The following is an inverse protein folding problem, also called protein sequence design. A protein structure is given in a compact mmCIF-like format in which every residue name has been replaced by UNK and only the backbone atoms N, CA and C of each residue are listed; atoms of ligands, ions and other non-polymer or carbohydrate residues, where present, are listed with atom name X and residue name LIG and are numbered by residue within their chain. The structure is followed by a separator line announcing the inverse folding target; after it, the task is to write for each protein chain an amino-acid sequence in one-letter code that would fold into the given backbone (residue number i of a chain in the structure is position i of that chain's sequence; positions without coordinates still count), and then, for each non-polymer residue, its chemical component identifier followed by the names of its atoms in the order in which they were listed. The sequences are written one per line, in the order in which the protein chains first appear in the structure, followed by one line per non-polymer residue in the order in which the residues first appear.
data_IF_705645265451
#
_entry.id   IF_705645265451
#
_cell.length_a   1.000
_cell.length_b   1.000
_cell.length_c   1.000
_cell.angle_alpha   90.00
_cell.angle_beta   90.00
_cell.angle_gamma   90.00
#
_symmetry.space_group_name_H-M   'P 1'
#
loop_
_entity.id
_entity.type
_entity.pdbx_description
1 polymer ?
#
# COMPACT_ATOMS: atom_id res chain seq x y z
N UNK A 1 54.99 35.36 1.50
CA UNK A 1 53.88 34.28 2.48
C UNK A 1 52.88 33.90 1.68
N UNK A 2 52.98 32.49 1.59
CA UNK A 2 52.27 31.45 1.02
C UNK A 2 50.89 31.27 1.57
N UNK A 3 49.52 31.44 0.93
CA UNK A 3 48.16 31.09 1.93
C UNK A 3 48.10 29.31 1.35
N UNK A 4 47.55 28.49 2.01
CA UNK A 4 47.16 27.46 2.13
C UNK A 4 45.79 27.65 1.13
N UNK A 5 45.21 26.65 0.29
CA UNK A 5 43.93 26.49 -0.50
C UNK A 5 43.48 25.39 0.49
N UNK A 6 42.63 25.60 1.01
CA UNK A 6 42.23 24.53 1.85
C UNK A 6 41.00 23.82 0.75
N UNK A 7 41.04 22.73 0.03
CA UNK A 7 40.44 21.71 -0.66
C UNK A 7 39.43 21.08 -0.08
N UNK A 8 38.27 21.91 -0.55
CA UNK A 8 36.92 21.25 0.68
C UNK A 8 36.54 20.15 -0.08
N UNK A 9 37.34 18.78 0.11
CA UNK A 9 36.15 17.60 -0.60
C UNK A 9 34.66 17.42 -0.23
N UNK A 10 34.05 17.98 -1.14
CA UNK A 10 32.52 17.52 -1.02
C UNK A 10 32.46 15.94 -1.44
N UNK A 11 32.14 15.17 0.44
CA UNK A 11 32.23 13.84 0.14
C UNK A 11 30.52 13.58 -0.95
N UNK A 12 30.22 13.38 -1.96
CA UNK A 12 29.16 13.28 -2.28
C UNK A 12 28.68 11.70 -1.46
N UNK A 13 27.82 11.35 -0.40
CA UNK A 13 26.97 9.96 -0.11
C UNK A 13 25.85 9.63 -1.22
N UNK A 14 26.22 9.12 -1.95
CA UNK A 14 25.27 8.40 -3.19
C UNK A 14 24.39 7.51 -1.88
N UNK A 15 23.23 7.80 -1.79
CA UNK A 15 22.19 6.77 -1.46
C UNK A 15 21.75 5.94 -2.65
N UNK A 16 22.58 4.81 -2.64
CA UNK A 16 22.11 3.81 -3.51
C UNK A 16 20.72 3.24 -2.92
N UNK A 17 19.63 3.88 -2.86
CA UNK A 17 18.45 3.43 -3.02
C UNK A 17 18.46 1.89 -3.65
N UNK A 18 18.91 0.73 -2.88
CA UNK A 18 18.02 -0.33 -3.62
C UNK A 18 16.82 -0.52 -4.31
N UNK A 19 16.36 -0.38 -5.33
CA UNK A 19 15.08 -0.28 -5.57
C UNK A 19 15.40 -2.19 -6.45
N UNK A 20 14.72 -3.14 -5.77
CA UNK A 20 14.89 -4.35 -6.45
C UNK A 20 14.39 -3.93 -8.39
N UNK A 21 15.44 -4.30 -9.05
CA UNK A 21 15.13 -4.10 -10.46
C UNK A 21 14.67 -6.01 -10.57
N UNK A 22 12.98 -5.74 -10.90
CA UNK A 22 12.38 -7.01 -11.45
C UNK A 22 12.72 -6.77 -12.69
N UNK A 23 13.60 -8.46 -13.32
CA UNK A 23 14.31 -8.60 -14.33
C UNK A 23 13.13 -9.99 -15.37
N UNK A 24 13.40 -9.97 -16.30
CA UNK A 24 12.37 -10.13 -17.23
C UNK A 24 12.31 -11.49 -17.41
N UNK A 25 12.97 -12.30 -16.56
CA UNK A 25 13.08 -13.68 -16.09
C UNK A 25 13.11 -13.79 -14.63
N UNK A 26 12.43 -12.70 -13.92
CA UNK A 26 11.86 -13.32 -13.00
C UNK A 26 10.29 -14.27 -12.70
N UNK A 27 10.48 -15.13 -11.85
CA UNK A 27 9.58 -16.00 -11.61
C UNK A 27 8.57 -15.38 -10.63
N UNK A 28 8.60 -14.08 -10.25
CA UNK A 28 7.68 -13.63 -9.19
C UNK A 28 6.40 -13.43 -10.28
N UNK A 29 5.19 -13.84 -9.56
CA UNK A 29 3.94 -13.41 -10.34
C UNK A 29 3.41 -12.34 -9.27
N UNK A 30 3.49 -12.09 -8.23
CA UNK A 30 3.19 -11.38 -7.23
C UNK A 30 3.52 -10.23 -6.91
N UNK A 31 2.85 -8.70 -7.11
CA UNK A 31 3.47 -6.98 -6.90
C UNK A 31 2.71 -6.87 -5.98
N UNK A 32 3.68 -6.64 -4.76
CA UNK A 32 2.81 -5.35 -3.75
C UNK A 32 3.21 -4.05 -4.14
N UNK A 33 1.92 -3.47 -4.15
CA UNK A 33 2.04 -1.87 -4.29
C UNK A 33 1.63 -1.53 -2.99
N UNK A 34 1.77 -0.55 -2.09
CA UNK A 34 1.07 0.66 -1.16
C UNK A 34 1.47 1.01 -0.46
N UNK A 35 1.14 1.44 0.80
CA UNK A 35 1.73 2.71 1.83
C UNK A 35 2.41 1.56 2.83
N UNK A 36 2.45 2.02 3.84
CA UNK A 36 3.15 1.65 5.55
C UNK A 36 2.35 0.33 6.28
N UNK A 37 0.90 0.50 5.41
CA UNK A 37 0.03 -0.69 5.95
C UNK A 37 0.93 -2.29 5.67
N UNK A 38 1.55 -1.98 3.83
CA UNK A 38 2.31 -2.96 3.87
C UNK A 38 3.88 -3.05 3.93
N UNK A 39 4.13 -1.86 3.63
CA UNK A 39 5.68 -1.91 4.13
C UNK A 39 6.19 -1.94 5.49
N UNK A 40 5.31 -2.03 6.59
CA UNK A 40 5.44 -1.68 8.37
C UNK A 40 5.90 -3.43 8.44
N UNK A 41 7.29 -3.84 8.98
CA UNK A 41 7.47 -4.76 9.88
C UNK A 41 8.43 -5.78 8.30
N UNK A 42 8.83 -4.67 7.18
CA UNK A 42 9.70 -5.58 6.29
C UNK A 42 11.39 -5.55 6.50
N UNK A 43 11.92 -5.02 7.79
CA UNK A 43 12.99 -4.97 7.95
C UNK A 43 13.37 -6.43 9.03
N UNK A 44 12.19 -6.68 9.65
CA UNK A 44 12.21 -7.91 10.46
C UNK A 44 11.44 -9.16 10.05
N UNK A 45 11.60 -9.19 8.63
CA UNK A 45 11.33 -10.17 7.72
C UNK A 45 9.78 -10.76 8.17
N UNK A 46 8.87 -9.91 8.56
CA UNK A 46 7.71 -9.72 8.85
C UNK A 46 6.71 -8.74 8.54
N UNK A 47 6.54 -8.45 6.95
CA UNK A 47 5.95 -7.30 6.46
C UNK A 47 4.49 -7.90 5.53
N UNK A 48 3.70 -7.57 5.65
CA UNK A 48 2.86 -8.38 4.91
C UNK A 48 3.13 -9.08 3.30
N UNK A 49 3.51 -8.53 2.61
CA UNK A 49 4.74 -8.72 1.55
C UNK A 49 5.08 -10.37 1.90
N UNK A 50 6.04 -9.97 3.18
CA UNK A 50 7.16 -11.28 3.21
C UNK A 50 5.94 -12.62 3.54
N UNK A 51 5.24 -12.49 4.35
CA UNK A 51 3.99 -13.47 4.62
C UNK A 51 3.50 -13.80 4.23
N UNK A 52 3.19 -13.26 3.24
CA UNK A 52 2.54 -14.01 1.92
C UNK A 52 3.38 -14.78 0.64
N UNK A 53 4.60 -14.54 0.61
CA UNK A 53 5.77 -15.18 0.31
C UNK A 53 5.74 -16.58 0.88
N UNK A 54 6.23 -16.38 2.08
CA UNK A 54 6.21 -17.74 3.48
C UNK A 54 4.76 -18.50 3.07
N UNK A 55 3.63 -17.80 2.69
CA UNK A 55 2.70 -18.76 2.61
C UNK A 55 2.35 -19.55 2.08
N UNK A 56 2.75 -19.14 0.20
CA UNK A 56 2.59 -19.32 -0.69
C UNK A 56 3.79 -20.06 -1.59
N UNK A 57 4.66 -20.27 -0.70
CA UNK A 57 6.54 -20.50 -1.34
C UNK A 57 6.72 -19.85 -2.30
N UNK A 58 6.49 -18.75 -3.09
CA UNK A 58 6.35 -17.84 -4.15
C UNK A 58 7.17 -16.43 -3.59
N UNK A 59 7.92 -16.30 -4.32
CA UNK A 59 8.15 -14.75 -3.75
C UNK A 59 7.45 -13.57 -4.90
N UNK A 60 7.87 -12.88 -3.26
CA UNK A 60 6.66 -11.71 -3.66
C UNK A 60 7.45 -10.00 -3.56
N UNK A 61 7.20 -9.43 -5.07
CA UNK A 61 8.32 -8.36 -5.28
C UNK A 61 6.77 -7.07 -4.51
N UNK A 62 8.15 -6.28 -3.49
CA UNK A 62 7.27 -5.67 -2.50
C UNK A 62 7.63 -4.18 -3.00
N UNK A 63 6.86 -3.44 -3.94
CA UNK A 63 7.57 -1.93 -3.89
C UNK A 63 6.46 -0.59 -3.06
N UNK A 64 6.36 -1.28 -1.91
CA UNK A 64 5.24 -0.29 -1.03
C UNK A 64 6.37 0.28 -0.11
N UNK A 65 6.01 1.81 -0.33
CA UNK A 65 7.11 2.45 0.91
C UNK A 65 5.62 3.27 1.47
N UNK A 66 6.16 3.66 2.76
CA UNK A 66 5.63 4.49 3.97
C UNK A 66 5.56 5.54 3.55
N UNK A 67 3.96 5.87 3.91
CA UNK A 67 3.61 7.64 3.54
C UNK A 67 3.32 7.99 1.94
N UNK A 68 3.52 6.76 1.36
CA UNK A 68 2.81 6.39 0.14
C UNK A 68 1.45 7.22 0.06
N UNK A 69 1.18 8.12 -1.45
CA UNK A 69 0.01 8.63 -1.36
C UNK A 69 -0.51 7.91 -2.71
N UNK A 70 -1.76 7.91 -3.50
CA UNK A 70 -2.07 8.03 -4.53
C UNK A 70 -2.15 9.49 -5.27
N UNK A 71 -2.62 10.60 -4.76
CA UNK A 71 -2.47 12.08 -5.41
C UNK A 71 -1.02 12.38 -4.99
N UNK A 72 0.23 11.88 -4.60
CA UNK A 72 1.21 12.07 -4.81
C UNK A 72 1.76 13.34 -5.80
N UNK A 73 2.07 14.69 -5.61
CA UNK A 73 2.42 15.38 -6.92
C UNK A 73 4.10 15.44 -6.81
N UNK A 74 5.03 15.53 -5.89
CA UNK A 74 6.41 15.69 -6.31
C UNK A 74 6.97 14.72 -7.28
N UNK A 75 7.86 15.05 -8.53
CA UNK A 75 7.96 13.72 -9.51
C UNK A 75 8.93 12.68 -9.02
N UNK A 76 10.02 13.87 -8.33
CA UNK A 76 11.04 13.01 -7.94
C UNK A 76 10.83 11.90 -6.63
N UNK A 77 10.31 12.29 -5.81
CA UNK A 77 10.34 11.39 -4.31
C UNK A 77 8.92 11.10 -4.73
N UNK A 78 8.00 11.29 -5.86
CA UNK A 78 6.93 10.25 -6.22
C UNK A 78 7.58 9.03 -6.94
N UNK A 79 8.88 9.13 -7.57
CA UNK A 79 9.03 7.99 -8.45
C UNK A 79 9.85 7.45 -7.29
N UNK A 80 10.75 7.61 -6.60
CA UNK A 80 11.40 6.80 -5.45
C UNK A 80 10.14 6.27 -4.56
N UNK A 81 8.79 6.02 -4.75
CA UNK A 81 7.32 5.15 -4.35
C UNK A 81 6.35 6.18 -3.75
N UNK A 82 7.11 7.37 -3.30
CA UNK A 82 5.72 8.22 -2.59
C UNK A 82 4.21 7.87 -3.35
N UNK A 83 4.41 8.48 -4.73
CA UNK A 83 3.02 8.29 -5.60
C UNK A 83 3.07 6.37 -5.57
N UNK A 84 2.32 5.92 -5.50
CA UNK A 84 1.40 4.61 -5.16
C UNK A 84 1.14 4.08 -6.93
N UNK A 85 1.19 4.80 -7.46
CA UNK A 85 0.79 4.25 -9.28
C UNK A 85 1.76 4.14 -10.03
N UNK A 86 3.15 4.95 -9.31
CA UNK A 86 4.57 5.04 -10.16
C UNK A 86 5.38 4.11 -9.25
N UNK A 87 4.99 3.02 -7.84
CA UNK A 87 5.45 1.99 -7.89
C UNK A 87 5.21 1.20 -8.70
N UNK A 88 4.11 0.65 -9.88
CA UNK A 88 4.07 -0.04 -10.83
C UNK A 88 5.67 0.01 -11.63
N UNK A 89 5.98 -1.68 -11.85
CA UNK A 89 6.79 -1.93 -12.63
C UNK A 89 6.20 -2.86 -13.79
N UNK A 90 6.96 -2.80 -14.74
CA UNK A 90 6.38 -4.02 -15.72
C UNK A 90 7.16 -5.10 -15.33
N UNK A 91 6.34 -6.79 -15.44
CA UNK A 91 6.41 -7.90 -14.99
C UNK A 91 5.69 -8.77 -15.18
N UNK A 92 5.89 -10.42 -15.11
CA UNK A 92 4.79 -11.01 -15.54
C UNK A 92 3.91 -11.40 -14.27
N UNK A 93 3.35 -10.13 -13.82
CA UNK A 93 2.27 -10.15 -12.86
C UNK A 93 0.96 -10.67 -13.06
N UNK A 94 0.46 -12.11 -12.44
CA UNK A 94 -0.63 -12.68 -12.22
C UNK A 94 -1.93 -11.43 -11.30
N UNK A 95 -0.85 -11.03 -10.24
CA UNK A 95 -1.90 -10.64 -9.09
C UNK A 95 -0.94 -9.30 -8.84
N UNK A 96 -1.50 -8.41 -7.93
CA UNK A 96 -0.80 -6.87 -7.32
C UNK A 96 -2.01 -7.06 -6.31
N UNK A 97 -1.33 -7.38 -5.47
CA UNK A 97 -1.59 -6.57 -4.01
C UNK A 97 -1.53 -5.31 -3.82
N UNK A 98 -2.14 -4.21 -3.67
CA UNK A 98 -2.53 -2.85 -3.40
C UNK A 98 -3.49 -2.50 -2.25
N UNK A 99 -2.53 -1.17 -2.01
CA UNK A 99 -3.03 -0.63 -0.53
C UNK A 99 -2.92 1.13 -0.91
N UNK A 100 -3.62 1.99 -0.28
CA UNK A 100 -3.31 3.34 -0.12
C UNK A 100 -4.18 4.20 -0.21
N UNK A 101 -4.46 5.71 -0.38
CA UNK A 101 -5.74 6.60 0.04
C UNK A 101 -5.46 7.12 1.41
N UNK A 102 -5.37 6.25 2.40
CA UNK A 102 -5.46 6.74 3.90
C UNK A 102 -4.40 7.63 4.36
N UNK A 103 -3.40 7.58 3.58
CA UNK A 103 -2.45 9.01 3.58
C UNK A 103 -2.93 10.16 2.64
N UNK A 104 -3.43 10.35 2.08
CA UNK A 104 -4.43 11.04 0.90
C UNK A 104 -5.58 11.60 2.17
N UNK A 105 -6.30 10.82 2.98
CA UNK A 105 -6.92 11.79 3.63
C UNK A 105 -6.53 12.23 5.03
N UNK A 106 -5.25 11.31 4.94
CA UNK A 106 -4.74 12.51 6.81
C UNK A 106 -3.83 13.18 6.44
N UNK A 107 -2.72 13.22 5.57
CA UNK A 107 -2.05 14.40 4.80
C UNK A 107 -2.54 15.23 3.98
N UNK A 108 -3.60 14.94 3.54
CA UNK A 108 -3.41 15.44 2.00
C UNK A 108 -5.05 16.22 2.55
N UNK A 109 -5.93 16.27 3.24
CA UNK A 109 -7.28 16.63 3.53
C UNK A 109 -7.10 17.15 5.05
N UNK A 110 -6.42 16.39 5.75
CA UNK A 110 -6.36 16.43 7.44
C UNK A 110 -7.60 15.55 7.89
N UNK A 111 -8.37 14.91 7.08
CA UNK A 111 -9.70 13.92 7.61
C UNK A 111 -10.89 15.06 8.13
N UNK A 112 -10.40 16.03 7.45
CA UNK A 112 -11.50 17.55 7.77
C UNK A 112 -12.51 17.95 6.31
N UNK A 113 -13.14 17.77 5.35
CA UNK A 113 -14.06 18.23 4.18
C UNK A 113 -13.00 18.00 3.36
N UNK A 114 -13.13 15.95 3.46
CA UNK A 114 -12.40 15.37 2.37
C UNK A 114 -13.00 15.23 0.86
N UNK A 115 -14.10 15.45 1.02
CA UNK A 115 -14.78 15.04 -0.48
C UNK A 115 -14.33 15.76 -1.88
N UNK A 116 -13.54 16.56 -1.95
CA UNK A 116 -12.69 16.61 -3.25
C UNK A 116 -11.64 15.29 -2.84
N UNK A 117 -10.56 15.49 -2.01
CA UNK A 117 -9.67 14.40 -2.16
C UNK A 117 -10.39 13.11 -2.68
N UNK A 118 -11.49 12.74 -2.05
CA UNK A 118 -12.30 11.57 -1.69
C UNK A 118 -12.57 11.49 -3.27
N UNK A 119 -13.47 12.50 -4.00
CA UNK A 119 -13.48 12.21 -5.33
C UNK A 119 -11.90 11.90 -6.27
N UNK A 120 -11.05 12.77 -6.33
CA UNK A 120 -10.03 12.35 -6.72
C UNK A 120 -9.65 10.85 -6.50
N UNK A 121 -9.64 10.35 -5.32
CA UNK A 121 -9.24 8.87 -5.28
C UNK A 121 -9.70 8.38 -5.89
N UNK A 122 -11.54 8.37 -5.49
CA UNK A 122 -12.43 7.55 -6.19
C UNK A 122 -13.88 8.48 -6.14
N UNK A 123 -14.11 8.35 -7.52
CA UNK A 123 -15.41 9.27 -7.29
C UNK A 123 -17.08 8.67 -6.60
N UNK A 124 -17.79 8.97 -5.83
CA UNK A 124 -18.97 8.66 -5.97
C UNK A 124 -19.93 7.45 -6.67
N UNK A 125 -19.58 8.18 -7.89
CA UNK A 125 -20.72 7.17 -9.02
C UNK A 125 -19.58 7.14 -9.98
N UNK A 126 -19.62 5.85 -10.56
CA UNK A 126 -18.94 5.61 -11.81
C UNK A 126 -17.27 4.96 -11.52
N UNK A 127 -16.63 4.83 -12.34
CA UNK A 127 -14.90 4.20 -12.06
C UNK A 127 -14.10 5.58 -12.34
N UNK A 128 -14.27 6.49 -11.64
CA UNK A 128 -13.37 8.04 -12.16
C UNK A 128 -12.83 8.24 -10.70
N UNK A 129 -11.66 8.84 -11.04
CA UNK A 129 -10.52 8.55 -9.99
C UNK A 129 -8.58 7.86 -10.30
N UNK A 130 -8.41 8.27 -9.46
CA UNK A 130 -6.64 7.65 -9.56
C UNK A 130 -7.05 6.38 -8.74
N UNK A 131 -7.60 5.45 -8.10
CA UNK A 131 -7.26 4.51 -7.81
C UNK A 131 -8.39 3.71 -8.63
N UNK A 132 -9.50 3.56 -9.08
CA UNK A 132 -9.83 3.62 -10.47
C UNK A 132 -9.03 3.08 -11.34
N UNK A 133 -8.59 4.86 -12.12
CA UNK A 133 -7.27 4.65 -13.26
C UNK A 133 -6.28 3.44 -13.04
N UNK A 134 -5.58 3.19 -11.85
CA UNK A 134 -4.60 2.13 -11.50
C UNK A 134 -5.37 0.87 -11.63
N UNK A 135 -6.10 0.57 -11.08
CA UNK A 135 -6.93 -0.56 -11.16
C UNK A 135 -6.80 -1.12 -12.70
N UNK A 136 -7.90 -0.21 -12.87
CA UNK A 136 -8.71 -0.64 -14.77
C UNK A 136 -6.91 -0.55 -15.20
N UNK A 137 -6.09 -0.08 -15.19
CA UNK A 137 -4.85 -0.23 -15.72
C UNK A 137 -4.12 -2.14 -15.75
N UNK A 138 -3.90 -1.79 -14.53
CA UNK A 138 -3.80 -3.26 -14.11
C UNK A 138 -4.75 -4.35 -14.30
N UNK A 139 -5.91 -4.45 -14.59
CA UNK A 139 -7.07 -5.09 -15.06
C UNK A 139 -7.10 -5.41 -16.24
N UNK A 140 -7.00 -4.42 -17.31
CA UNK A 140 -6.86 -4.36 -18.72
C UNK A 140 -5.17 -5.30 -19.32
N UNK A 141 -4.39 -5.83 -18.07
CA UNK A 141 -3.20 -5.87 -18.51
C UNK A 141 -3.15 -7.57 -18.07
N UNK A 142 -4.34 -7.70 -17.44
CA UNK A 142 -4.79 -9.16 -17.56
C UNK A 142 -4.37 -9.86 -15.84
N UNK A 143 -3.90 -8.86 -15.36
CA UNK A 143 -3.45 -9.53 -13.93
C UNK A 143 -5.61 -8.83 -13.00
N UNK A 144 -4.99 -10.22 -11.82
CA UNK A 144 -6.06 -10.05 -10.88
C UNK A 144 -5.03 -9.00 -9.50
N UNK A 145 -6.26 -7.98 -9.42
CA UNK A 145 -5.97 -6.96 -8.07
C UNK A 145 -6.67 -7.32 -6.75
N UNK A 146 -6.01 -7.37 -5.55
CA UNK A 146 -6.61 -7.15 -4.57
C UNK A 146 -6.11 -6.12 -3.75
N UNK A 147 -7.06 -5.61 -3.50
CA UNK A 147 -7.23 -4.40 -2.86
C UNK A 147 -7.10 -4.08 -1.37
N UNK A 148 -6.38 -3.88 -0.30
CA UNK A 148 -6.66 -4.03 1.06
C UNK A 148 -7.11 -3.35 1.92
N UNK A 149 -8.08 -3.24 2.48
CA UNK A 149 -8.20 -1.89 3.90
C UNK A 149 -7.41 -2.07 4.73
N UNK A 150 -7.78 -0.48 5.63
CA UNK A 150 -6.90 -0.46 6.47
C UNK A 150 -7.80 -0.80 8.32
N UNK A 151 -6.95 -1.73 9.10
CA UNK A 151 -7.46 -1.56 10.36
C UNK A 151 -7.92 -0.98 11.11
N UNK A 152 -8.93 -1.19 11.65
CA UNK A 152 -9.32 -0.70 12.63
C UNK A 152 -8.79 -0.47 14.26
N UNK A 153 -9.26 0.50 15.00
CA UNK A 153 -8.77 0.74 15.91
C UNK A 153 -9.49 -0.22 16.79
N UNK A 154 -8.78 -1.06 17.74
CA UNK A 154 -9.66 -1.67 18.62
C UNK A 154 -10.02 -1.06 20.03
N UNK A 155 -10.75 0.17 19.36
CA UNK A 155 -11.65 1.07 20.76
C UNK A 155 -10.82 2.24 21.33
N UNK A 156 -9.76 2.27 21.59
CA UNK A 156 -9.05 3.31 22.30
C UNK A 156 -8.67 4.58 21.13
N UNK A 157 -8.17 5.80 21.99
CA UNK A 157 -8.33 7.09 20.83
C UNK A 157 -6.78 7.02 20.32
N UNK A 158 -6.69 7.18 18.89
CA UNK A 158 -6.01 6.96 18.47
C UNK A 158 -5.47 8.31 17.61
N UNK A 159 -4.08 8.92 17.41
CA UNK A 159 -4.25 9.69 16.47
C UNK A 159 -4.82 10.31 14.59
N UNK A 160 -5.19 9.31 14.18
CA UNK A 160 -6.26 8.89 13.36
C UNK A 160 -7.50 8.44 13.21
N UNK A 161 -8.37 8.65 14.29
CA UNK A 161 -9.72 8.33 14.67
C UNK A 161 -10.70 9.23 14.07
N UNK A 162 -10.53 10.61 14.15
CA UNK A 162 -10.62 11.84 13.27
C UNK A 162 -11.09 11.23 11.68
N UNK A 163 -9.84 10.40 11.03
CA UNK A 163 -10.47 9.65 9.65
C UNK A 163 -11.44 8.69 9.46
N UNK A 164 -11.79 8.25 10.65
CA UNK A 164 -13.01 7.18 10.48
C UNK A 164 -13.83 6.75 9.80
N UNK A 165 -14.69 8.17 8.97
CA UNK A 165 -15.72 8.38 8.38
C UNK A 165 -15.35 8.12 6.98
N UNK A 166 -14.01 9.36 6.97
CA UNK A 166 -13.73 9.28 5.60
C UNK A 166 -12.91 8.14 4.90
N UNK A 167 -12.18 7.50 5.91
CA UNK A 167 -11.72 6.04 5.73
C UNK A 167 -12.71 4.81 5.27
N UNK A 168 -13.73 4.87 5.67
CA UNK A 168 -15.16 4.00 5.70
C UNK A 168 -15.47 4.34 4.47
N UNK A 169 -15.76 5.67 4.02
CA UNK A 169 -16.51 6.27 2.84
C UNK A 169 -15.28 5.44 1.03
N UNK A 170 -14.05 5.78 1.55
CA UNK A 170 -13.21 4.90 0.61
C UNK A 170 -13.42 4.02 0.57
N UNK A 171 -13.32 3.27 1.77
CA UNK A 171 -13.59 1.22 1.33
C UNK A 171 -14.91 1.38 0.80
N UNK A 172 -15.59 1.79 1.35
CA UNK A 172 -17.24 1.82 1.06
C UNK A 172 -17.46 1.88 -1.19
N UNK A 173 -16.83 3.08 -1.78
CA UNK A 173 -16.68 2.95 -3.15
C UNK A 173 -15.66 2.38 -3.26
N UNK A 174 -14.43 1.39 -3.23
CA UNK A 174 -13.36 0.73 -3.23
C UNK A 174 -14.47 -0.80 -3.74
N UNK A 175 -15.13 -1.28 -2.68
CA UNK A 175 -15.87 -2.30 -2.19
C UNK A 175 -16.90 -2.54 -3.60
N UNK A 176 -17.65 -1.11 -3.85
CA UNK A 176 -18.67 -1.11 -4.78
C UNK A 176 -18.03 -1.05 -5.91
N UNK A 177 -17.05 -1.22 -6.31
CA UNK A 177 -16.07 -1.02 -7.75
C UNK A 177 -15.86 -2.40 -7.71
N UNK A 178 -14.68 -3.46 -6.62
CA UNK A 178 -15.25 -4.75 -6.64
C UNK A 178 -16.17 -5.46 -6.73
N UNK A 179 -17.26 -5.14 -6.61
CA UNK A 179 -18.32 -6.02 -6.87
C UNK A 179 -18.57 -5.78 -8.44
N UNK A 180 -18.02 -4.89 -8.97
CA UNK A 180 -18.63 -4.85 -10.69
C UNK A 180 -17.31 -5.90 -11.41
N UNK A 181 -16.36 -6.35 -10.77
CA UNK A 181 -15.47 -6.89 -11.40
C UNK A 181 -14.99 -7.65 -11.31
N UNK A 182 -15.15 -9.03 -11.35
CA UNK A 182 -14.73 -10.53 -11.08
C UNK A 182 -13.45 -10.58 -10.68
N UNK A 183 -12.22 -9.48 -11.20
CA UNK A 183 -10.88 -10.07 -11.06
C UNK A 183 -11.00 -8.68 -10.27
N UNK A 184 -10.81 -7.98 -9.66
CA UNK A 184 -10.48 -6.60 -8.46
C UNK A 184 -11.36 -7.39 -7.42
N UNK A 185 -10.75 -7.45 -6.04
CA UNK A 185 -10.99 -8.16 -5.06
C UNK A 185 -10.67 -7.02 -4.12
N UNK A 186 -12.12 -7.11 -3.15
CA UNK A 186 -11.49 -5.83 -1.65
C UNK A 186 -11.43 -6.84 -0.78
N UNK A 187 -10.60 -6.76 -0.03
CA UNK A 187 -9.89 -7.86 1.46
C UNK A 187 -10.13 -6.47 2.35
N UNK A 188 -11.52 -6.40 3.26
CA UNK A 188 -11.55 -5.70 4.81
C UNK A 188 -10.83 -6.02 5.65
N UNK A 189 -10.15 -5.43 6.26
CA UNK A 189 -9.83 -5.90 8.02
C UNK A 189 -10.51 -4.92 8.63
N UNK A 190 -12.18 -4.61 8.14
CA UNK A 190 -12.55 -4.30 9.57
C UNK A 190 -13.03 -5.41 10.51
N UNK A 191 -12.79 -6.73 10.80
CA UNK A 191 -13.25 -7.48 11.65
C UNK A 191 -11.92 -8.30 12.14
N UNK A 192 -10.94 -7.72 11.80
CA UNK A 192 -9.10 -8.31 11.83
C UNK A 192 -9.14 -7.92 13.28
N UNK A 193 -9.42 -6.80 14.12
CA UNK A 193 -8.72 -6.06 15.33
C UNK A 193 -10.26 -6.58 16.35
N UNK A 194 -10.08 -7.32 17.03
CA UNK A 194 -11.27 -7.49 18.21
C UNK A 194 -11.17 -6.29 19.40
N UNK A 195 -12.00 -5.73 19.27
CA UNK A 195 -12.65 -4.48 20.36
C UNK A 195 -11.51 -4.62 21.87
N UNK A 196 -10.63 -4.06 22.00
CA UNK A 196 -9.53 -4.01 23.12
C UNK A 196 -8.63 -4.30 22.95
N UNK A 197 -8.08 -5.47 21.54
CA UNK A 197 -6.04 -5.74 21.77
C UNK A 197 -6.46 -5.27 20.76
N UNK A 198 -5.04 -4.25 22.00
CA UNK A 198 -4.04 -3.27 21.35
C UNK A 198 -2.84 -4.33 20.57
N UNK A 199 -2.68 -5.64 20.28
CA UNK A 199 -1.51 -6.23 19.76
C UNK A 199 -1.61 -6.20 18.29
N UNK A 200 -2.84 -6.16 17.63
CA UNK A 200 -2.54 -5.80 16.26
C UNK A 200 -1.91 -4.30 15.71
N UNK A 201 -1.41 -3.43 16.64
CA UNK A 201 -0.79 -2.43 16.20
C UNK A 201 0.14 -2.33 16.79
N UNK A 202 1.09 -1.58 16.03
CA UNK A 202 2.17 -1.22 16.59
C UNK A 202 2.36 0.23 17.73
N UNK A 203 2.98 0.70 18.44
CA UNK A 203 2.99 1.14 19.51
C UNK A 203 2.42 2.76 19.32
N UNK A 204 2.86 2.96 17.94
CA UNK A 204 1.80 4.19 17.75
C UNK A 204 0.21 4.50 17.51
N UNK A 205 -0.18 2.73 17.21
CA UNK A 205 -1.96 2.38 17.41
C UNK A 205 -2.46 2.76 15.80
N UNK A 206 -1.31 3.23 14.13
CA UNK A 206 -1.63 3.39 13.50
C UNK A 206 -1.48 1.95 12.39
N UNK A 207 0.51 1.67 12.79
CA UNK A 207 0.88 0.38 11.77
C UNK A 207 0.00 -0.61 12.42
N UNK A 208 0.37 -1.35 11.64
CA UNK A 208 0.13 -2.99 11.98
C UNK A 208 1.36 -4.12 12.81
N UNK A 209 1.09 -4.39 14.00
CA UNK A 209 2.09 -5.35 14.33
C UNK A 209 2.82 -6.36 13.44
N UNK A 210 3.42 -7.04 13.71
CA UNK A 210 3.87 -8.27 13.30
C UNK A 210 2.53 -9.35 12.96
N UNK A 211 1.94 -9.38 14.17
CA UNK A 211 0.53 -9.99 14.47
C UNK A 211 -0.35 -9.84 13.29
N UNK A 212 -0.57 -8.78 13.14
CA UNK A 212 -1.94 -8.19 12.20
C UNK A 212 -1.19 -8.23 11.05
N UNK A 213 0.62 -7.85 10.24
CA UNK A 213 0.81 -8.42 9.15
C UNK A 213 0.56 -9.96 8.98
N UNK A 214 0.99 -11.00 9.66
CA UNK A 214 0.85 -12.52 9.81
C UNK A 214 -0.82 -12.30 9.55
N UNK A 215 -1.79 -12.01 9.82
CA UNK A 215 -3.16 -12.39 9.89
C UNK A 215 -3.31 -11.79 8.26
N UNK A 216 -3.08 -10.58 7.82
CA UNK A 216 -3.39 -10.04 6.55
C UNK A 216 -3.20 -10.86 5.88
N UNK A 217 -1.27 -10.91 5.76
CA UNK A 217 -0.80 -11.49 4.74
C UNK A 217 -1.26 -13.06 4.26
N UNK A 218 -1.65 -13.56 5.62
CA UNK A 218 -2.30 -14.90 5.49
C UNK A 218 -3.87 -14.57 4.53
N UNK A 219 -4.23 -13.91 5.36
CA UNK A 219 -5.95 -13.83 4.26
C UNK A 219 -5.72 -13.58 3.11
N UNK A 220 -4.75 -12.62 2.61
CA UNK A 220 -4.02 -12.72 1.24
C UNK A 220 -4.00 -13.57 0.43
N UNK A 221 -2.83 -14.23 1.10
CA UNK A 221 -2.79 -15.93 0.70
C UNK A 221 -3.76 -16.31 0.12
N UNK A 222 -4.49 -17.03 0.88
CA UNK A 222 -5.86 -17.24 1.18
C UNK A 222 -6.52 -17.49 -0.30
N UNK A 223 -6.95 -15.84 -0.17
CA UNK A 223 -7.62 -15.91 -1.49
C UNK A 223 -6.82 -15.86 -2.63
N UNK A 224 -5.76 -15.63 -2.86
CA UNK A 224 -4.65 -16.15 -4.39
C UNK A 224 -5.10 -17.77 -4.51
N UNK A 225 -5.03 -18.72 -3.54
CA UNK A 225 -5.22 -20.00 -3.37
C UNK A 225 -6.18 -20.07 -4.19
N UNK A 226 -7.21 -19.49 -3.59
CA UNK A 226 -8.86 -19.87 -3.39
C UNK A 226 -9.48 -19.89 -5.07
N UNK A 227 -8.77 -18.75 -5.94
CA UNK A 227 -8.81 -17.92 -7.24
C UNK A 227 -7.97 -19.05 -8.43
N UNK A 228 -7.53 -19.53 -7.60
CA UNK A 228 -6.28 -20.25 -8.51
C UNK A 228 -6.49 -21.59 -8.97
N UNK A 229 -7.22 -22.21 -7.92
CA UNK A 229 -8.09 -23.51 -7.99
C UNK A 229 -9.07 -23.87 -9.08
#
# INVERSE_FOLDING_TARGET
MKRPIYLFGILFIALVACTETVTRNSKSRILAMGDSLLATNSLSGQSVAQVIEAALGEEVIDRSVRGAQFLYDLPITGRLGLNVSKQYQSGPWDWVVLNGGGNDLWLGCGCNRCETTLARLIAPYGPHGEIPRVVNNLRRSGMRVIYVGYLRTPGVETPIDHCRDEGAELERRIRNMAAADPGFYFLSLEDLVPNGDRTFHTQDMIHPSAKASTAIGRRIAALIRSDGA
#
